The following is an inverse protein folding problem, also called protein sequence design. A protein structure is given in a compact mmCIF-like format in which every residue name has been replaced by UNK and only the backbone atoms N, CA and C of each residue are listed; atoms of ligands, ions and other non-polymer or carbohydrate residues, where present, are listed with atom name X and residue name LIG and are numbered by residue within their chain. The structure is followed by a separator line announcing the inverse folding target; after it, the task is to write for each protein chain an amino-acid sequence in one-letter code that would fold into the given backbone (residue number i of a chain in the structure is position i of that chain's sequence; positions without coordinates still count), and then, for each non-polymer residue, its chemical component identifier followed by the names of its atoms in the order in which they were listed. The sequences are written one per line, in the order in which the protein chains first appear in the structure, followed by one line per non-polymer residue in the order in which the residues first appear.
data_IF_424092270549
#
_entry.id   IF_424092270549
#
_cell.length_a   1.000
_cell.length_b   1.000
_cell.length_c   1.000
_cell.angle_alpha   90.00
_cell.angle_beta   90.00
_cell.angle_gamma   90.00
#
_symmetry.space_group_name_H-M   'P 1'
#
loop_
_entity.id
_entity.type
_entity.pdbx_description
1 polymer ?
#
# COMPACT_ATOMS: atom_id res chain seq x y z
N UNK A 1 14.17 12.66 -28.77
CA UNK A 1 12.72 11.72 -28.45
C UNK A 1 12.18 11.93 -27.65
N UNK A 2 11.22 11.78 -27.25
CA UNK A 2 10.36 12.63 -26.14
C UNK A 2 9.92 10.99 -25.58
N UNK A 3 10.18 10.42 -24.10
CA UNK A 3 9.77 9.21 -23.27
C UNK A 3 8.51 9.24 -23.44
N UNK A 4 7.29 8.38 -24.03
CA UNK A 4 6.12 8.73 -23.22
C UNK A 4 6.27 7.04 -21.84
N UNK A 5 5.65 7.66 -21.13
CA UNK A 5 5.45 6.92 -19.71
C UNK A 5 4.56 5.58 -20.52
N UNK A 6 4.47 4.12 -19.93
CA UNK A 6 3.81 3.39 -20.13
C UNK A 6 2.65 3.61 -19.43
N UNK A 7 1.49 4.33 -19.74
CA UNK A 7 -0.21 4.14 -19.07
C UNK A 7 -0.65 3.19 -19.08
N UNK A 8 -1.50 2.78 -17.73
CA UNK A 8 -2.44 2.39 -17.65
C UNK A 8 -3.52 2.62 -17.46
N UNK A 9 -4.89 2.33 -18.15
CA UNK A 9 -6.05 2.46 -17.96
C UNK A 9 -6.70 1.38 -16.87
N UNK A 10 -7.25 1.83 -15.52
CA UNK A 10 -8.09 0.91 -14.30
C UNK A 10 -9.47 1.65 -14.29
N UNK A 11 -10.31 0.84 -14.33
CA UNK A 11 -11.69 0.84 -14.08
C UNK A 11 -12.23 0.25 -12.71
N UNK A 12 -12.07 1.09 -11.56
CA UNK A 12 -12.68 0.33 -10.21
C UNK A 12 -14.21 0.14 -10.38
N UNK A 13 -14.71 -0.91 -10.03
CA UNK A 13 -16.00 -1.23 -9.72
C UNK A 13 -16.47 -0.17 -8.47
N UNK A 14 -18.03 0.14 -8.50
CA UNK A 14 -18.37 0.72 -7.42
C UNK A 14 -18.26 0.26 -6.29
N UNK A 15 -17.68 1.00 -5.15
CA UNK A 15 -17.50 0.53 -3.87
C UNK A 15 -16.21 -0.17 -3.66
N UNK A 16 -14.74 -0.38 -4.71
CA UNK A 16 -13.48 -0.31 -5.06
C UNK A 16 -12.59 0.82 -4.41
N UNK A 17 -11.72 0.46 -3.87
CA UNK A 17 -10.60 1.07 -3.43
C UNK A 17 -9.34 0.98 -4.62
N UNK A 18 -8.68 1.89 -4.84
CA UNK A 18 -7.49 1.72 -5.48
C UNK A 18 -6.22 1.96 -4.28
N UNK A 19 -5.48 1.45 -3.81
CA UNK A 19 -4.12 2.04 -3.08
C UNK A 19 -2.97 2.25 -4.34
N UNK A 20 -2.77 3.32 -4.01
CA UNK A 20 -1.33 3.84 -4.69
C UNK A 20 -0.11 3.75 -3.58
N UNK A 21 1.13 3.58 -4.10
CA UNK A 21 2.07 3.35 -2.50
C UNK A 21 3.51 3.76 -3.41
N UNK A 22 4.59 4.15 -2.88
CA UNK A 22 5.54 4.46 -3.16
C UNK A 22 6.24 2.98 -2.62
N UNK A 23 7.62 2.58 -3.39
CA UNK A 23 8.33 1.44 -2.79
C UNK A 23 9.14 1.70 -1.90
N UNK A 24 8.99 2.84 -1.67
CA UNK A 24 9.43 3.47 -0.17
C UNK A 24 8.59 2.02 1.27
N UNK A 25 7.61 2.22 1.03
CA UNK A 25 6.48 1.37 1.66
C UNK A 25 7.30 -0.02 1.84
N UNK A 26 7.50 -0.85 0.98
CA UNK A 26 7.96 -2.27 1.00
C UNK A 26 9.82 -2.03 1.32
N UNK A 27 10.16 -1.10 1.24
CA UNK A 27 11.75 -0.89 1.47
C UNK A 27 11.88 -0.64 3.02
N UNK A 28 10.92 0.18 3.61
CA UNK A 28 10.98 0.37 4.64
C UNK A 28 10.62 -0.62 6.13
N UNK A 29 10.05 -2.36 5.80
CA UNK A 29 10.15 -3.24 6.24
C UNK A 29 11.10 -4.15 6.74
N UNK A 30 12.09 -3.70 5.78
CA UNK A 30 13.56 -4.84 6.00
C UNK A 30 13.40 -6.07 4.99
N UNK A 31 12.10 -6.29 4.88
CA UNK A 31 11.96 -7.54 4.16
C UNK A 31 12.45 -7.90 2.83
N UNK A 32 12.91 -8.81 2.11
CA UNK A 32 12.94 -9.45 1.22
C UNK A 32 11.18 -8.77 0.29
N UNK A 33 12.12 -8.11 -1.13
CA UNK A 33 11.19 -7.41 -1.85
C UNK A 33 9.65 -8.18 -2.42
N UNK A 34 9.96 -9.40 -2.86
CA UNK A 34 8.36 -10.22 -2.78
C UNK A 34 7.44 -10.81 -1.16
N UNK A 35 8.64 -10.54 0.07
CA UNK A 35 7.83 -10.96 1.15
C UNK A 35 7.42 -9.45 1.28
N UNK A 36 7.95 -8.70 1.30
CA UNK A 36 7.16 -7.16 1.63
C UNK A 36 6.00 -7.12 0.39
N UNK A 37 5.95 -7.57 -0.34
CA UNK A 37 4.82 -7.19 -1.59
C UNK A 37 3.71 -8.28 -0.80
N UNK A 38 3.91 -9.50 -0.88
CA UNK A 38 3.14 -10.24 -0.35
C UNK A 38 2.55 -10.02 1.04
N UNK A 39 3.41 -9.69 1.89
CA UNK A 39 2.85 -8.84 3.28
C UNK A 39 1.98 -7.59 2.89
N UNK A 40 2.21 -6.89 1.80
CA UNK A 40 1.10 -5.82 1.49
C UNK A 40 -0.12 -6.05 0.98
N UNK A 41 0.05 -7.32 -0.10
CA UNK A 41 -1.36 -7.67 -0.35
C UNK A 41 -2.08 -8.23 0.62
N UNK A 42 -1.46 -9.10 2.42
CA UNK A 42 -2.38 -9.80 2.63
C UNK A 42 -2.74 -8.23 3.97
N UNK A 43 -2.24 -7.52 4.00
CA UNK A 43 -2.67 -6.02 5.09
C UNK A 43 -3.73 -5.54 4.23
N UNK A 44 -3.59 -5.16 2.94
CA UNK A 44 -4.82 -5.04 2.12
C UNK A 44 -6.55 -5.81 2.19
N UNK A 45 -6.21 -6.96 2.03
CA UNK A 45 -6.75 -7.76 2.14
C UNK A 45 -7.48 -8.27 3.23
N UNK A 46 -7.08 -7.65 4.69
CA UNK A 46 -7.03 -8.00 5.99
C UNK A 46 -7.93 -6.72 6.31
N UNK A 47 -8.18 -5.70 5.84
CA UNK A 47 -9.33 -4.32 6.20
C UNK A 47 -10.23 -5.16 6.73
N UNK A 48 -10.70 -3.94 7.93
CA UNK A 48 -11.92 -4.39 8.62
C UNK A 48 -13.16 -3.88 7.40
N UNK A 49 -14.35 -4.90 7.83
CA UNK A 49 -15.78 -4.43 6.82
C UNK A 49 -15.53 -3.23 6.75
N UNK A 50 -15.90 -2.54 7.64
CA UNK A 50 -16.36 -0.87 8.70
C UNK A 50 -15.56 -0.23 7.73
N UNK A 51 -14.54 -0.47 7.64
CA UNK A 51 -13.42 0.61 7.37
C UNK A 51 -12.80 0.77 5.83
N UNK A 52 -13.34 -0.27 5.04
CA UNK A 52 -13.35 -0.17 3.59
C UNK A 52 -14.14 0.83 2.54
N UNK A 53 -14.54 2.05 3.61
CA UNK A 53 -15.27 2.82 2.82
C UNK A 53 -14.48 4.33 3.56
N UNK A 54 -13.34 3.62 4.16
CA UNK A 54 -12.86 5.18 4.56
C UNK A 54 -11.79 5.07 3.97
N UNK A 55 -10.96 5.99 2.83
CA UNK A 55 -9.85 5.36 2.33
C UNK A 55 -8.84 6.25 3.23
N UNK A 56 -8.95 7.10 4.37
CA UNK A 56 -8.09 7.32 5.26
C UNK A 56 -7.72 6.01 6.12
N UNK A 57 -9.30 5.45 6.43
CA UNK A 57 -8.56 3.95 7.42
C UNK A 57 -8.26 3.39 6.88
N UNK A 58 -8.25 2.91 5.53
CA UNK A 58 -7.89 1.68 4.94
C UNK A 58 -6.64 2.06 4.80
N UNK A 59 -5.73 3.29 4.58
CA UNK A 59 -4.22 3.54 4.46
C UNK A 59 -3.86 3.14 5.70
N UNK A 60 -4.26 3.59 7.18
CA UNK A 60 -4.00 3.90 8.19
C UNK A 60 -3.92 2.36 8.56
N UNK A 61 -4.79 1.18 8.21
CA UNK A 61 -5.03 0.50 8.43
C UNK A 61 -3.43 -0.73 7.68
N UNK A 62 -3.49 -0.21 6.52
CA UNK A 62 -2.20 -0.78 5.58
C UNK A 62 -0.70 -0.50 6.11
N UNK A 63 -0.56 1.01 7.05
CA UNK A 63 0.67 1.55 6.96
C UNK A 63 1.25 0.92 8.83
N UNK A 64 -0.10 0.76 9.37
CA UNK A 64 -0.32 0.05 10.85
C UNK A 64 0.61 -1.29 10.88
N UNK A 65 -0.32 -2.05 9.73
CA UNK A 65 0.06 -3.50 9.68
C UNK A 65 1.60 -4.23 8.41
N UNK A 66 2.18 -3.05 8.00
CA UNK A 66 3.25 -3.19 7.42
C UNK A 66 4.35 -2.29 8.34
N UNK A 67 4.49 -1.74 8.92
CA UNK A 67 5.12 -0.65 9.78
C UNK A 67 4.60 -0.75 11.26
N UNK A 68 4.94 -1.63 11.96
CA UNK A 68 4.08 -2.02 13.06
C UNK A 68 4.83 -1.20 14.03
N UNK A 69 6.38 -1.09 14.15
CA UNK A 69 7.23 -0.02 15.13
C UNK A 69 7.10 1.48 14.54
N UNK A 70 6.17 1.60 13.82
CA UNK A 70 6.09 3.17 13.28
C UNK A 70 6.72 3.72 12.42
N UNK A 71 6.08 4.86 12.08
CA UNK A 71 6.75 5.67 10.69
C UNK A 71 7.84 6.29 11.21
N UNK A 72 8.31 6.66 12.48
CA UNK A 72 8.92 7.26 12.92
C UNK A 72 10.81 6.60 12.60
N UNK A 73 11.19 5.58 12.14
CA UNK A 73 11.81 4.80 11.87
C UNK A 73 12.25 5.11 10.03
N UNK A 74 12.58 6.26 10.22
CA UNK A 74 13.43 7.03 9.02
C UNK A 74 14.62 7.56 8.92
N UNK A 75 15.87 7.15 8.44
CA UNK A 75 17.32 7.16 8.30
C UNK A 75 18.14 8.22 9.33
N UNK A 76 18.96 8.01 10.11
CA UNK A 76 19.97 8.82 10.83
C UNK A 76 20.59 8.43 9.54
#
# INVERSE_FOLDING_TARGET
ACWEAPSVEFSPAPGETVLLYTDGLLRRTGDAMDRAFARLHSAAASVPKSDRHDPAAVADHVLRTMLPDGLDRSDS
#
